data_IF_518081292826
#
_entry.id   IF_518081292826
#
_cell.length_a   1.000
_cell.length_b   1.000
_cell.length_c   1.000
_cell.angle_alpha   90.00
_cell.angle_beta   90.00
_cell.angle_gamma   90.00
#
_symmetry.space_group_name_H-M   'P 1'
#
loop_
_entity.id
_entity.type
_entity.pdbx_description
1 polymer ?
#
# COMPACT_ATOMS: atom_id res chain seq x y z
N UNK A 1 5.68 -2.13 -15.35
CA UNK A 1 4.71 -2.68 -15.63
C UNK A 1 3.94 -1.53 -16.59
N UNK A 2 2.99 -2.35 -17.31
CA UNK A 2 2.10 -1.41 -17.60
C UNK A 2 0.83 -1.46 -16.77
N UNK A 3 0.18 -0.44 -16.57
CA UNK A 3 -0.85 -0.14 -15.86
C UNK A 3 -1.81 0.80 -15.83
N UNK A 4 -3.07 0.48 -16.82
CA UNK A 4 -4.17 1.68 -17.36
C UNK A 4 -4.47 2.34 -16.13
N UNK A 5 -5.09 3.71 -16.31
CA UNK A 5 -5.56 4.69 -15.11
C UNK A 5 -6.70 4.21 -14.97
N UNK A 6 -7.07 4.37 -14.01
CA UNK A 6 -8.73 4.27 -13.09
C UNK A 6 -8.42 5.29 -12.31
N UNK A 7 -9.91 5.64 -11.30
CA UNK A 7 -9.98 6.36 -10.77
C UNK A 7 -9.42 5.96 -8.94
N UNK A 8 -8.20 6.49 -8.71
CA UNK A 8 -7.77 6.16 -7.34
C UNK A 8 -7.65 7.47 -6.35
N UNK A 9 -7.85 6.59 -4.92
CA UNK A 9 -7.42 7.97 -3.96
C UNK A 9 -6.10 8.24 -3.56
N UNK A 10 -5.18 7.83 -3.82
CA UNK A 10 -3.93 8.35 -3.74
C UNK A 10 -3.43 8.21 -2.44
N UNK A 11 -4.20 8.19 -1.26
CA UNK A 11 -4.10 7.89 0.43
C UNK A 11 -5.19 6.64 0.86
N UNK A 12 -5.35 5.69 -0.45
CA UNK A 12 -5.79 4.47 0.59
C UNK A 12 -5.10 3.92 1.55
N UNK A 13 -5.21 3.70 3.04
CA UNK A 13 -4.71 3.11 3.84
C UNK A 13 -6.10 2.73 4.71
N UNK A 14 -5.86 2.25 5.87
CA UNK A 14 -7.09 1.22 7.17
C UNK A 14 -7.21 2.38 7.42
N UNK A 15 -6.32 3.65 8.48
CA UNK A 15 -7.10 4.57 8.82
C UNK A 15 -8.37 5.99 7.85
N UNK A 16 -8.09 5.54 6.71
CA UNK A 16 -9.15 6.32 5.94
C UNK A 16 -10.31 5.60 5.55
N UNK A 17 -10.78 4.62 6.36
CA UNK A 17 -11.80 3.53 5.86
C UNK A 17 -12.82 3.78 7.04
N UNK A 18 -13.39 3.88 7.45
CA UNK A 18 -14.60 3.85 8.31
C UNK A 18 -15.66 2.64 8.39
N UNK A 19 -15.12 2.21 9.40
CA UNK A 19 -16.25 0.84 10.07
C UNK A 19 -17.40 0.77 11.18
N UNK A 20 -18.95 0.54 10.89
CA UNK A 20 -19.63 0.18 11.97
C UNK A 20 -20.08 -1.20 11.84
N UNK A 21 -19.65 -1.49 13.23
CA UNK A 21 -20.49 -3.18 13.71
C UNK A 21 -19.47 -4.40 12.96
N UNK A 22 -18.33 -4.06 12.36
CA UNK A 22 -17.30 -4.75 11.59
C UNK A 22 -17.86 -4.30 9.93
N UNK A 23 -18.27 -3.64 9.36
CA UNK A 23 -18.72 -3.72 8.38
C UNK A 23 -18.03 -1.83 7.58
N UNK A 24 -17.59 -2.19 6.60
CA UNK A 24 -16.95 -0.78 6.05
C UNK A 24 -17.86 -0.12 5.60
N UNK A 25 -18.35 1.23 5.96
CA UNK A 25 -19.55 1.79 5.83
C UNK A 25 -18.85 3.28 4.88
N UNK A 26 -17.57 3.31 4.80
CA UNK A 26 -17.26 4.35 3.63
C UNK A 26 -15.88 4.51 3.95
N UNK A 27 -14.95 5.48 2.64
CA UNK A 27 -13.68 5.44 2.35
C UNK A 27 -13.92 6.68 2.31
N UNK A 28 -12.52 7.77 2.83
CA UNK A 28 -12.68 9.73 3.69
C UNK A 28 -11.39 9.62 3.13
N UNK A 29 -11.19 11.39 3.14
CA UNK A 29 -9.99 12.31 2.61
C UNK A 29 -9.78 11.56 1.26
N UNK A 30 -10.85 12.34 0.08
CA UNK A 30 -10.65 12.01 -1.08
C UNK A 30 -9.52 13.44 -2.06
N UNK A 31 -9.10 13.91 -0.85
CA UNK A 31 -7.99 15.50 -0.97
C UNK A 31 -7.18 15.31 -2.42
N UNK A 32 -6.67 13.52 -2.42
CA UNK A 32 -5.63 13.96 -3.35
C UNK A 32 -6.25 13.41 -4.36
N UNK A 33 -7.12 12.67 -4.74
CA UNK A 33 -8.01 11.35 -5.70
C UNK A 33 -7.63 12.10 -7.36
N UNK A 34 -7.53 11.02 -7.84
CA UNK A 34 -7.25 11.06 -9.51
C UNK A 34 -7.39 10.33 -10.31
N UNK A 35 -6.07 10.22 -11.43
CA UNK A 35 -6.47 9.17 -12.29
C UNK A 35 -5.47 8.76 -12.36
N UNK A 36 -4.89 7.05 -12.38
CA UNK A 36 -3.93 6.76 -11.75
C UNK A 36 -4.16 5.40 -12.17
N UNK A 37 -2.71 3.97 -11.93
CA UNK A 37 -2.74 2.92 -11.64
C UNK A 37 -3.49 2.72 -10.17
N UNK A 38 -3.92 1.78 -10.50
CA UNK A 38 -5.25 1.30 -9.24
C UNK A 38 -3.89 0.63 -8.00
N UNK A 39 -3.17 0.05 -8.68
CA UNK A 39 -1.76 -0.37 -8.18
C UNK A 39 -1.12 0.51 -7.07
N UNK A 40 -1.23 1.61 -7.25
CA UNK A 40 -0.69 2.64 -6.36
C UNK A 40 -1.78 2.87 -4.71
N UNK A 41 -3.31 2.13 -5.36
CA UNK A 41 -3.94 2.19 -3.32
C UNK A 41 -3.59 1.25 -3.29
N UNK A 42 -3.50 0.34 -3.77
CA UNK A 42 -3.11 -1.66 -3.34
C UNK A 42 -1.80 -1.58 -2.39
N UNK A 43 -1.01 -0.99 -3.06
CA UNK A 43 0.78 -0.75 -2.69
C UNK A 43 0.56 0.05 -1.21
N UNK A 44 -0.28 0.74 -0.83
CA UNK A 44 -0.45 2.23 -0.01
C UNK A 44 -1.11 1.30 1.39
N UNK A 45 -2.04 0.57 0.53
CA UNK A 45 -2.58 -0.03 1.67
C UNK A 45 -2.06 -1.32 2.62
N UNK A 46 -1.63 -1.98 1.63
CA UNK A 46 -0.39 -3.58 1.91
C UNK A 46 0.28 -3.11 2.25
N UNK A 47 1.42 -1.45 2.36
CA UNK A 47 2.48 -0.90 2.96
C UNK A 47 2.05 -1.23 4.50
N UNK A 48 0.99 -0.11 4.87
CA UNK A 48 0.03 0.17 6.37
C UNK A 48 -0.34 -1.31 6.43
N UNK A 49 -0.64 -2.16 5.87
CA UNK A 49 -1.13 -3.62 7.02
C UNK A 49 0.33 -4.51 7.01
N UNK A 50 1.69 -4.33 6.13
CA UNK A 50 2.88 -5.24 6.93
C UNK A 50 3.39 -4.62 7.51
N UNK A 51 3.55 -3.56 7.63
CA UNK A 51 4.11 -2.38 8.92
C UNK A 51 3.42 -2.67 10.39
N UNK A 52 2.23 -2.44 10.06
CA UNK A 52 1.53 -2.74 11.74
C UNK A 52 1.11 -4.31 12.02
N UNK A 53 0.78 -5.16 11.16
CA UNK A 53 0.03 -6.95 11.62
C UNK A 53 1.27 -7.73 10.63
N UNK A 54 2.19 -7.27 9.95
CA UNK A 54 3.09 -8.08 8.91
C UNK A 54 2.38 -8.42 7.82
N UNK A 55 3.15 -8.90 7.14
CA UNK A 55 3.22 -9.55 5.42
C UNK A 55 1.88 -10.32 5.23
N UNK A 56 1.60 -11.12 6.00
CA UNK A 56 0.88 -11.88 6.22
C UNK A 56 -0.58 -11.63 5.75
N UNK A 57 -0.73 -10.16 6.45
CA UNK A 57 -1.69 -10.09 6.73
C UNK A 57 -2.40 -8.83 5.33
N UNK A 58 -0.99 -7.97 4.58
CA UNK A 58 -0.87 -7.11 3.22
C UNK A 58 -1.13 -8.21 2.35
N UNK A 59 -0.50 -10.01 2.34
CA UNK A 59 -1.03 -10.81 1.28
C UNK A 59 -2.27 -11.50 1.12
N UNK A 60 -3.51 -11.38 2.53
CA UNK A 60 -4.15 -11.90 2.60
C UNK A 60 -4.97 -10.69 1.89
N UNK A 61 -4.69 -9.40 2.19
CA UNK A 61 -5.35 -8.44 1.23
C UNK A 61 -5.21 -8.15 -0.06
N UNK A 62 -4.00 -8.60 -0.25
CA UNK A 62 -3.98 -8.62 -1.62
C UNK A 62 -4.69 -9.73 -2.83
N UNK A 63 -4.52 -11.16 -2.05
CA UNK A 63 -5.51 -11.97 -2.27
C UNK A 63 -7.03 -11.71 -2.96
N UNK A 64 -7.24 -11.58 -1.61
CA UNK A 64 -8.67 -10.79 -1.80
C UNK A 64 -9.16 -9.91 -2.33
N UNK A 65 -8.17 -8.80 -3.14
CA UNK A 65 -8.42 -7.85 -3.64
C UNK A 65 -8.52 -8.44 -5.36
N UNK A 66 -7.56 -9.19 -5.57
CA UNK A 66 -7.10 -10.29 -6.53
C UNK A 66 -8.95 -10.89 -7.03
N UNK A 67 -9.19 -11.68 -6.14
CA UNK A 67 -10.27 -12.50 -6.10
C UNK A 67 -11.61 -11.61 -6.54
N UNK A 68 -11.73 -10.43 -5.52
CA UNK A 68 -12.82 -10.06 -6.30
C UNK A 68 -12.76 -8.72 -7.11
N UNK A 69 -11.55 -8.40 -7.53
CA UNK A 69 -11.46 -7.17 -8.80
C UNK A 69 -11.09 -8.03 -10.40
N UNK A 70 -11.55 -9.23 -10.20
CA UNK A 70 -11.55 -10.34 -11.53
C UNK A 70 -10.17 -10.68 -12.26
N UNK A 71 -8.97 -10.92 -11.19
CA UNK A 71 -7.72 -11.43 -11.68
C UNK A 71 -6.82 -9.82 -11.48
N UNK A 72 -6.36 -9.60 -10.46
CA UNK A 72 -5.33 -8.42 -10.52
C UNK A 72 -4.18 -8.67 -10.74
N UNK A 73 -3.75 -8.82 -11.80
CA UNK A 73 -1.90 -8.80 -11.94
C UNK A 73 -1.19 -8.04 -11.06
N UNK A 74 -0.89 -8.49 -9.28
CA UNK A 74 0.51 -7.66 -8.88
C UNK A 74 1.15 -7.66 -9.38
N UNK A 75 2.02 -6.83 -9.07
CA UNK A 75 3.90 -6.40 -9.56
C UNK A 75 4.41 -6.31 -8.67
N UNK A 76 6.04 -6.52 -7.97
CA UNK A 76 6.66 -6.17 -6.59
C UNK A 76 6.58 -4.81 -6.75
N UNK A 77 7.29 -4.20 -7.98
CA UNK A 77 7.70 -3.01 -8.61
C UNK A 77 6.44 -1.98 -7.53
N UNK A 78 5.08 -2.00 -7.47
CA UNK A 78 4.25 -1.08 -6.99
C UNK A 78 4.64 -1.07 -5.37
N UNK A 79 4.95 -1.98 -4.72
CA UNK A 79 4.82 -2.19 -3.57
C UNK A 79 6.41 -1.50 -3.44
N UNK A 80 7.61 -1.81 -3.78
CA UNK A 80 8.91 -1.18 -3.51
C UNK A 80 8.85 0.42 -4.21
N UNK A 81 7.89 0.78 -4.94
CA UNK A 81 7.57 2.37 -5.29
C UNK A 81 7.16 2.95 -4.04
N UNK A 82 5.66 2.45 -3.43
CA UNK A 82 5.30 2.76 -2.49
C UNK A 82 6.05 2.65 -1.26
N UNK A 83 7.19 1.64 -1.15
CA UNK A 83 7.73 2.10 0.20
C UNK A 83 8.98 3.39 -0.04
N UNK A 84 9.59 3.38 -1.36
CA UNK A 84 10.56 4.34 -1.60
C UNK A 84 9.92 5.88 -1.53
N UNK A 85 8.70 5.69 -1.36
CA UNK A 85 7.70 7.63 -1.21
C UNK A 85 8.10 7.66 0.11
N UNK A 86 8.19 6.69 1.38
CA UNK A 86 8.74 7.19 2.79
C UNK A 86 9.89 7.78 2.60
N UNK A 87 11.28 7.43 1.71
CA UNK A 87 12.53 8.56 1.96
C UNK A 87 12.44 9.70 1.94
N UNK A 88 12.91 10.64 2.76
CA UNK A 88 13.08 11.70 2.51
C UNK A 88 13.52 12.38 1.07
N UNK A 89 12.76 12.83 0.58
CA UNK A 89 13.81 14.15 -0.27
C UNK A 89 15.41 14.93 -0.15
N UNK A 90 15.27 14.85 1.11
CA UNK A 90 16.82 15.72 1.69
C UNK A 90 17.40 14.78 2.92
N UNK A 91 18.53 14.16 2.64
CA UNK A 91 19.37 13.21 3.40
C UNK A 91 19.27 13.59 4.42
N UNK A 92 19.22 14.97 4.84
CA UNK A 92 19.47 15.54 6.58
C UNK A 92 18.11 15.57 6.98
N UNK A 93 17.48 15.08 6.77
CA UNK A 93 16.07 14.76 7.07
C UNK A 93 15.58 13.48 8.14
N UNK A 94 16.02 13.24 9.41
CA UNK A 94 16.06 12.03 9.91
C UNK A 94 14.98 11.22 9.80
N UNK A 95 15.00 10.36 9.37
CA UNK A 95 13.85 9.07 9.52
C UNK A 95 13.39 8.38 10.72
N UNK A 96 12.10 8.07 11.66
CA UNK A 96 11.95 7.27 12.44
C UNK A 96 12.80 6.58 12.53
N UNK A 97 14.17 6.29 13.41
CA UNK A 97 15.03 5.36 13.83
C UNK A 97 14.14 3.81 13.79
N UNK A 98 13.39 3.75 15.09
CA UNK A 98 12.74 2.99 15.37
C UNK A 98 11.57 2.34 14.31
N UNK A 99 11.13 2.88 13.12
CA UNK A 99 10.97 2.17 11.90
C UNK A 99 11.77 1.83 10.87
N UNK A 100 12.60 2.12 10.81
CA UNK A 100 14.32 1.92 9.78
C UNK A 100 14.02 -0.25 9.53
N UNK A 101 14.21 -0.53 10.68
CA UNK A 101 14.08 -2.10 10.69
C UNK A 101 12.62 -2.62 9.74
N UNK A 102 11.49 -2.20 10.27
CA UNK A 102 10.90 -2.56 9.51
C UNK A 102 10.27 -2.23 7.89
N UNK A 103 10.59 -1.36 7.55
CA UNK A 103 11.38 -1.25 5.80
C UNK A 103 12.03 -1.89 5.30
N UNK A 104 13.16 -2.10 6.07
CA UNK A 104 14.45 -2.70 5.84
C UNK A 104 13.64 -4.55 5.21
N UNK A 105 12.72 -4.85 6.74
CA UNK A 105 12.45 -6.53 6.51
C UNK A 105 11.50 -6.29 5.53
N UNK A 106 10.43 -5.21 5.49
CA UNK A 106 9.28 -5.33 4.01
C UNK A 106 10.02 -5.25 2.85
N UNK A 107 10.85 -4.42 2.88
CA UNK A 107 11.82 -4.66 1.09
C UNK A 107 12.29 -5.59 0.92
N UNK A 108 12.90 -6.49 2.25
CA UNK A 108 14.22 -7.79 1.85
C UNK A 108 12.94 -8.75 1.67
N UNK A 109 11.59 -8.73 1.77
CA UNK A 109 10.51 -9.51 1.50
C UNK A 109 10.12 -9.61 -0.49
N UNK A 110 10.06 -8.21 -0.40
CA UNK A 110 9.31 -7.62 -1.67
C UNK A 110 10.62 -7.66 -2.72
N UNK A 111 11.52 -8.01 -2.57
CA UNK A 111 12.94 -8.29 -2.94
C UNK A 111 13.30 -9.41 -3.63
N UNK A 112 12.39 -10.42 -2.58
CA UNK A 112 12.56 -12.15 -2.90
C UNK A 112 11.35 -12.20 -4.11
N UNK A 113 10.50 -11.51 -3.98
CA UNK A 113 9.36 -11.66 -5.19
C UNK A 113 9.48 -11.33 -6.20
N UNK A 114 10.76 -10.38 -6.72
CA UNK A 114 11.01 -10.29 -7.98
C UNK A 114 11.81 -10.68 -8.95
#
# INVERSE_FOLDING_TARGET
PEAPARFIHRDYHADNTLWSYGKLTGVVDWSDASSGPVAVDIARMRRGLALHYGTSVADRFLSVFDQVSGGHAHDPYWDIRCLLDLLPENHDTPMDEAKVPLYEDYLATLLVEC
#
